data_IF_374398807877
#
_entry.id   IF_374398807877
#
_cell.length_a   1.000
_cell.length_b   1.000
_cell.length_c   1.000
_cell.angle_alpha   90.00
_cell.angle_beta   90.00
_cell.angle_gamma   90.00
#
_symmetry.space_group_name_H-M   'P 1'
#
loop_
_entity.id
_entity.type
_entity.pdbx_description
1 polymer ?
#
# COMPACT_ATOMS: atom_id res chain seq x y z
N UNK A 1 -5.88 10.65 -3.46
CA UNK A 1 -5.38 9.60 -2.39
C UNK A 1 -6.61 9.94 -1.56
N UNK A 2 -6.28 10.81 -0.63
CA UNK A 2 -7.38 10.92 0.70
C UNK A 2 -8.57 11.20 0.68
N UNK A 3 -8.72 11.95 -0.58
CA UNK A 3 -10.26 12.67 -0.86
C UNK A 3 -10.71 11.04 -1.39
N UNK A 4 -10.23 10.36 -2.02
CA UNK A 4 -10.88 9.23 -2.70
C UNK A 4 -10.72 7.84 -1.35
N UNK A 5 -10.25 8.43 -0.40
CA UNK A 5 -10.42 7.31 0.68
C UNK A 5 -11.88 7.80 1.76
N UNK A 6 -12.08 9.23 1.36
CA UNK A 6 -13.09 9.19 2.22
C UNK A 6 -12.41 10.39 4.01
N UNK A 7 -11.07 10.16 3.76
CA UNK A 7 -9.98 11.03 4.88
C UNK A 7 -9.72 9.70 5.03
N UNK A 8 -8.54 9.82 6.60
CA UNK A 8 -7.67 9.33 7.21
C UNK A 8 -8.07 7.84 7.22
N UNK A 9 -8.03 6.84 7.49
CA UNK A 9 -8.50 5.78 8.10
C UNK A 9 -8.66 5.40 9.05
N UNK A 10 -7.49 5.91 10.30
CA UNK A 10 -8.04 6.20 11.39
C UNK A 10 -8.92 7.23 12.28
N UNK A 11 -9.24 7.97 10.92
CA UNK A 11 -10.22 8.88 11.21
C UNK A 11 -11.84 8.65 11.09
N UNK A 12 -11.93 8.22 9.62
CA UNK A 12 -13.36 7.44 9.31
C UNK A 12 -13.97 6.26 9.76
N UNK A 13 -12.92 5.18 10.54
CA UNK A 13 -13.26 3.76 11.47
C UNK A 13 -13.54 4.44 12.75
N UNK A 14 -13.38 5.44 13.06
CA UNK A 14 -14.20 5.97 14.31
C UNK A 14 -15.67 6.30 13.95
N UNK A 15 -16.27 6.88 12.71
CA UNK A 15 -17.47 6.99 12.57
C UNK A 15 -18.19 6.09 12.59
N UNK A 16 -19.33 6.65 13.34
CA UNK A 16 -20.89 5.08 13.17
C UNK A 16 -21.17 4.74 11.98
N UNK A 17 -20.66 5.16 10.82
CA UNK A 17 -20.74 4.14 9.58
C UNK A 17 -19.67 3.85 9.04
N UNK A 18 -18.86 3.99 10.07
CA UNK A 18 -17.52 3.18 9.16
C UNK A 18 -17.86 1.03 9.17
N UNK A 19 -17.56 0.62 8.38
CA UNK A 19 -17.16 -1.24 8.78
C UNK A 19 -17.01 -1.10 9.99
N UNK A 20 -16.40 -0.42 10.97
CA UNK A 20 -16.50 -1.10 12.23
C UNK A 20 -17.40 -1.75 13.17
N UNK A 21 -17.54 -2.52 13.92
CA UNK A 21 -18.57 -3.57 14.65
C UNK A 21 -19.21 -2.16 15.66
N UNK A 22 -20.68 -1.95 15.75
CA UNK A 22 -20.94 -0.86 16.78
C UNK A 22 -20.41 -1.28 18.42
N UNK A 23 -20.56 -2.88 18.91
CA UNK A 23 -19.99 -2.60 19.98
C UNK A 23 -18.60 -1.67 20.43
N UNK A 24 -17.48 -2.46 19.43
CA UNK A 24 -16.39 -2.31 18.95
C UNK A 24 -15.70 -1.00 19.12
N UNK A 25 -16.32 -0.16 18.08
CA UNK A 25 -16.47 1.12 18.10
C UNK A 25 -16.97 1.73 19.11
N UNK A 26 -18.00 2.13 19.93
CA UNK A 26 -18.55 2.21 21.16
C UNK A 26 -17.48 1.79 22.13
N UNK A 27 -16.74 0.89 22.60
CA UNK A 27 -15.89 0.80 23.69
C UNK A 27 -14.51 1.36 23.59
N UNK A 28 -14.26 1.61 22.12
CA UNK A 28 -13.06 3.04 21.74
C UNK A 28 -13.62 4.53 21.91
N UNK A 29 -15.18 4.66 21.50
CA UNK A 29 -15.32 6.08 22.16
C UNK A 29 -15.46 6.10 23.53
N UNK A 30 -15.75 4.72 24.51
CA UNK A 30 -15.71 5.01 25.88
C UNK A 30 -14.40 5.66 26.22
N UNK A 31 -13.26 4.39 25.96
CA UNK A 31 -12.15 4.31 26.21
C UNK A 31 -11.71 5.78 26.09
N UNK A 32 -11.55 6.45 24.93
CA UNK A 32 -11.37 7.34 24.57
C UNK A 32 -11.77 9.00 25.03
N UNK A 33 -13.17 8.55 25.74
CA UNK A 33 -14.27 9.70 25.94
C UNK A 33 -13.57 9.93 27.98
N UNK A 34 -13.17 8.56 28.09
CA UNK A 34 -12.65 8.80 29.63
C UNK A 34 -11.32 9.28 29.61
N UNK A 35 -10.28 9.22 28.39
CA UNK A 35 -9.39 9.84 28.81
C UNK A 35 -9.17 11.23 28.01
N UNK A 36 -9.91 11.77 27.63
CA UNK A 36 -10.37 12.86 27.34
C UNK A 36 -11.09 13.75 27.63
N UNK A 37 -12.05 14.30 28.59
CA UNK A 37 -13.26 14.85 28.98
C UNK A 37 -13.38 15.86 28.34
N UNK A 38 -12.64 16.51 28.29
CA UNK A 38 -13.06 17.85 27.21
C UNK A 38 -13.44 17.53 26.05
N UNK A 39 -13.05 16.32 25.26
CA UNK A 39 -13.76 16.35 23.92
C UNK A 39 -15.12 15.26 24.19
N UNK A 40 -16.02 15.62 23.51
CA UNK A 40 -17.77 15.77 23.46
C UNK A 40 -17.34 14.35 22.21
N UNK A 41 -17.25 13.68 22.23
CA UNK A 41 -17.83 12.12 21.16
C UNK A 41 -18.89 12.38 20.15
N UNK A 42 -18.50 12.49 19.08
CA UNK A 42 -19.66 12.46 18.13
C UNK A 42 -20.53 11.30 18.45
N UNK A 43 -22.57 11.73 18.68
CA UNK A 43 -23.28 10.89 17.91
C UNK A 43 -23.76 10.60 16.53
N UNK A 44 -24.62 9.36 15.48
CA UNK A 44 -24.59 9.42 14.93
C UNK A 44 -25.52 10.68 13.79
N UNK A 45 -26.08 11.26 15.02
CA UNK A 45 -26.71 12.41 14.72
C UNK A 45 -25.96 13.55 14.42
N UNK A 46 -24.71 13.79 15.03
CA UNK A 46 -23.83 14.98 15.23
C UNK A 46 -23.14 15.07 13.47
N UNK A 47 -22.59 13.28 13.31
CA UNK A 47 -22.14 13.34 12.13
C UNK A 47 -23.07 13.96 10.72
N UNK A 48 -24.58 13.29 10.95
CA UNK A 48 -24.96 13.77 10.11
C UNK A 48 -25.47 15.20 9.45
N UNK A 49 -25.41 15.66 10.94
CA UNK A 49 -25.65 17.10 10.76
C UNK A 49 -23.88 17.85 10.06
N UNK A 50 -23.23 17.52 10.63
CA UNK A 50 -21.70 18.34 10.26
C UNK A 50 -20.65 17.12 10.86
N UNK A 51 -20.65 16.38 8.92
CA UNK A 51 -19.35 15.11 9.18
C UNK A 51 -17.67 16.13 9.67
N UNK A 52 -17.54 16.65 8.95
CA UNK A 52 -16.75 17.25 9.02
C UNK A 52 -16.20 18.13 10.36
N UNK A 53 -17.09 18.61 11.43
CA UNK A 53 -16.89 19.07 12.52
C UNK A 53 -16.65 17.69 13.52
N UNK A 54 -17.31 16.40 13.34
CA UNK A 54 -17.40 15.55 13.63
C UNK A 54 -15.78 14.58 13.72
N UNK A 55 -15.27 14.62 12.39
CA UNK A 55 -13.82 14.33 11.75
C UNK A 55 -13.13 15.12 12.68
N UNK A 56 -13.24 16.41 13.30
CA UNK A 56 -11.69 16.91 13.61
C UNK A 56 -12.20 17.05 15.53
N UNK A 57 -13.03 15.85 15.71
CA UNK A 57 -12.93 15.44 17.23
C UNK A 57 -12.38 14.33 17.17
N UNK A 58 -12.40 13.24 16.68
CA UNK A 58 -12.08 11.68 16.06
C UNK A 58 -10.64 12.25 15.65
N UNK A 59 -9.75 13.20 15.06
CA UNK A 59 -8.96 13.38 14.60
C UNK A 59 -8.46 14.05 15.26
N UNK A 60 -8.47 15.01 16.77
CA UNK A 60 -8.14 15.27 17.93
C UNK A 60 -7.53 14.11 18.73
N UNK A 61 -8.84 13.11 19.05
CA UNK A 61 -8.71 12.27 19.97
C UNK A 61 -7.46 10.97 19.65
N UNK A 62 -7.36 10.84 18.02
CA UNK A 62 -6.40 10.13 17.54
C UNK A 62 -4.71 10.50 17.59
N UNK A 63 -5.47 11.94 17.56
CA UNK A 63 -3.73 12.79 17.60
C UNK A 63 -2.70 12.69 18.92
N UNK A 64 -3.68 12.53 20.31
CA UNK A 64 -3.62 11.99 21.76
C UNK A 64 -3.25 11.14 21.48
N UNK A 65 -4.59 9.79 21.28
CA UNK A 65 -3.94 8.12 21.21
C UNK A 65 -2.33 7.90 20.70
N UNK A 66 -2.36 8.40 19.43
CA UNK A 66 -0.69 8.32 18.87
C UNK A 66 0.39 8.70 19.86
N UNK A 67 0.66 9.88 20.42
CA UNK A 67 1.24 10.12 21.65
C UNK A 67 1.40 9.33 22.52
N UNK A 68 -0.12 9.06 23.43
CA UNK A 68 0.21 8.13 24.26
C UNK A 68 0.74 6.99 24.01
N UNK A 69 0.53 6.06 22.66
CA UNK A 69 1.37 4.56 22.55
C UNK A 69 2.69 4.81 21.80
N UNK A 70 3.28 6.25 21.31
CA UNK A 70 4.59 6.20 21.06
C UNK A 70 5.87 5.52 21.30
N UNK A 71 6.23 4.56 21.02
CA UNK A 71 7.13 3.27 21.41
C UNK A 71 6.73 2.54 22.37
N UNK A 72 6.01 2.48 22.83
CA UNK A 72 5.17 1.61 23.91
C UNK A 72 4.54 0.22 23.05
N UNK A 73 4.01 0.58 21.74
CA UNK A 73 3.17 -0.20 21.13
C UNK A 73 3.97 -0.89 20.07
N UNK A 74 4.73 -2.16 20.11
CA UNK A 74 5.02 -2.48 19.08
C UNK A 74 4.72 -3.09 17.55
N UNK A 75 3.18 -3.64 18.08
CA UNK A 75 2.81 -3.97 16.79
C UNK A 75 2.09 -2.36 16.15
N UNK A 76 1.88 -1.25 17.18
CA UNK A 76 1.42 0.26 16.33
C UNK A 76 2.63 0.75 15.42
N UNK A 77 3.96 0.37 15.83
CA UNK A 77 5.24 0.86 15.23
C UNK A 77 5.43 0.01 14.02
N UNK A 78 5.22 -1.51 13.96
CA UNK A 78 5.23 -2.16 13.12
C UNK A 78 4.37 -2.33 12.11
N UNK A 79 3.02 -1.77 12.01
CA UNK A 79 1.97 -1.59 11.27
C UNK A 79 2.31 -0.01 10.58
N UNK A 80 2.75 1.12 11.41
CA UNK A 80 3.33 2.29 10.81
C UNK A 80 4.27 2.08 9.94
N UNK A 81 5.44 1.26 10.18
CA UNK A 81 6.37 1.27 9.40
C UNK A 81 6.14 0.38 7.88
N UNK A 82 5.43 -0.65 8.04
CA UNK A 82 4.73 -1.11 6.66
C UNK A 82 3.90 -0.37 5.79
N UNK A 83 3.53 0.21 6.92
CA UNK A 83 2.26 1.47 6.21
C UNK A 83 3.33 2.48 5.39
N UNK A 84 4.51 2.91 6.17
CA UNK A 84 5.43 3.88 5.29
C UNK A 84 6.02 3.60 4.16
N UNK A 85 6.57 1.88 4.63
CA UNK A 85 7.23 1.31 3.48
C UNK A 85 6.03 1.23 1.65
N UNK A 86 4.81 1.00 1.93
CA UNK A 86 3.92 0.74 1.04
C UNK A 86 4.11 2.09 0.26
N UNK A 87 3.73 2.96 1.13
CA UNK A 87 3.21 4.72 0.59
C UNK A 87 4.75 4.81 -0.02
N UNK A 88 5.69 4.67 0.39
CA UNK A 88 6.99 5.01 -0.28
C UNK A 88 7.25 3.91 -1.52
N UNK A 89 7.29 2.89 -1.80
CA UNK A 89 7.19 1.93 -2.68
C UNK A 89 5.80 2.79 -4.01
N UNK A 90 4.64 2.83 -3.87
CA UNK A 90 3.86 3.61 -4.60
C UNK A 90 4.34 5.18 -5.27
N UNK A 91 5.04 6.38 -4.18
CA UNK A 91 5.51 6.60 -4.67
C UNK A 91 7.12 6.69 -5.67
N UNK A 92 7.54 5.54 -5.78
CA UNK A 92 8.63 5.30 -6.69
C UNK A 92 7.68 4.49 -7.59
N UNK A 93 6.53 3.89 -8.00
CA UNK A 93 5.94 3.56 -8.77
C UNK A 93 6.75 3.59 -10.27
N UNK A 94 6.96 4.79 -10.56
CA UNK A 94 7.22 5.40 -11.94
C UNK A 94 8.61 4.75 -12.20
N UNK A 95 9.28 5.12 -11.54
CA UNK A 95 10.88 4.95 -11.64
C UNK A 95 11.34 3.62 -11.72
N UNK A 96 10.29 2.56 -10.50
CA UNK A 96 10.32 1.05 -10.78
C UNK A 96 10.28 0.66 -11.63
N UNK A 97 9.18 1.36 -12.67
CA UNK A 97 8.56 0.81 -13.66
C UNK A 97 9.32 1.25 -14.86
N UNK A 98 10.29 2.04 -14.88
CA UNK A 98 10.94 2.11 -16.14
C UNK A 98 12.20 1.98 -15.92
N UNK A 99 12.72 1.54 -14.64
CA UNK A 99 14.12 1.06 -14.58
C UNK A 99 13.96 -0.87 -14.71
N UNK A 100 12.56 -1.39 -14.31
CA UNK A 100 12.25 -2.69 -14.88
C UNK A 100 12.09 -2.45 -16.43
N UNK A 101 11.22 -1.69 -17.05
CA UNK A 101 11.34 -1.55 -18.26
C UNK A 101 12.47 -1.54 -19.19
N UNK A 102 13.69 -0.74 -18.88
CA UNK A 102 14.89 -0.85 -19.32
C UNK A 102 15.54 -1.89 -19.10
N UNK A 103 15.68 -2.94 -18.59
CA UNK A 103 16.47 -3.72 -17.78
C UNK A 103 15.69 -4.89 -18.50
N UNK A 104 14.47 -4.77 -19.32
CA UNK A 104 13.98 -5.91 -19.95
C UNK A 104 13.82 -5.62 -21.64
N UNK A 105 14.75 -4.50 -22.21
CA UNK A 105 14.68 -3.56 -23.62
C UNK A 105 16.24 -4.44 -23.25
N UNK A 106 17.11 -4.12 -22.66
CA UNK A 106 18.58 -4.41 -22.36
C UNK A 106 18.69 -5.65 -22.65
N UNK A 107 18.08 -7.03 -21.95
CA UNK A 107 17.96 -8.38 -21.98
C UNK A 107 17.60 -9.15 -23.47
N UNK A 108 16.61 -8.01 -23.75
CA UNK A 108 16.05 -9.09 -25.11
C UNK A 108 17.59 -7.71 -26.18
N UNK A 109 18.41 -6.95 -26.09
CA UNK A 109 18.79 -6.66 -27.13
C UNK A 109 20.28 -7.31 -26.72
N UNK A 110 20.64 -7.72 -25.53
CA UNK A 110 21.89 -8.80 -25.42
C UNK A 110 21.50 -9.85 -25.88
N UNK A 111 20.02 -10.72 -26.01
CA UNK A 111 19.79 -12.08 -26.71
C UNK A 111 19.96 -11.60 -28.14
N UNK A 112 19.09 -10.57 -28.66
CA UNK A 112 19.28 -10.31 -29.98
C UNK A 112 20.69 -10.11 -30.84
N UNK A 113 21.55 -9.57 -29.75
CA UNK A 113 23.04 -9.51 -30.50
C UNK A 113 23.76 -10.98 -30.57
N UNK A 114 23.15 -11.84 -30.27
CA UNK A 114 24.11 -13.10 -30.38
C UNK A 114 23.55 -13.75 -31.20
N UNK A 115 22.56 -13.37 -31.77
CA UNK A 115 22.19 -14.23 -33.17
C UNK A 115 22.62 -13.28 -34.56
N UNK A 116 23.33 -14.32 -35.05
CA UNK A 116 24.19 -13.42 -36.81
C UNK A 116 23.52 -13.60 -37.93
N UNK A 117 22.33 -14.58 -37.77
CA UNK A 117 21.43 -14.85 -39.30
C UNK A 117 20.41 -14.02 -39.28
N UNK A 118 20.42 -13.12 -38.79
CA UNK A 118 18.70 -11.90 -38.58
C UNK A 118 18.17 -11.89 -39.59
N UNK A 119 18.50 -12.06 -41.12
CA UNK A 119 17.56 -11.74 -42.69
C UNK A 119 17.09 -12.92 -42.94
N UNK A 120 17.76 -14.24 -42.32
CA UNK A 120 17.24 -15.62 -42.57
C UNK A 120 16.43 -16.01 -41.25
N UNK A 121 16.94 -15.65 -39.94
CA UNK A 121 16.13 -15.84 -38.81
C UNK A 121 14.40 -15.41 -38.76
N UNK A 122 14.40 -14.20 -39.63
CA UNK A 122 13.09 -13.29 -39.54
C UNK A 122 12.35 -14.04 -40.73
N UNK A 123 12.55 -14.48 -41.78
CA UNK A 123 11.99 -15.30 -42.88
C UNK A 123 11.80 -16.60 -42.36
N UNK A 124 12.19 -17.39 -41.75
CA UNK A 124 12.38 -18.82 -41.37
C UNK A 124 11.78 -18.94 -39.71
N UNK A 125 10.86 -19.30 -39.33
CA UNK A 125 9.94 -19.42 -38.06
C UNK A 125 11.05 -20.78 -36.97
N UNK A 126 11.35 -21.29 -37.76
CA UNK A 126 11.83 -22.64 -37.33
C UNK A 126 13.34 -22.40 -36.98
N UNK A 127 13.95 -21.41 -37.80
CA UNK A 127 15.27 -21.11 -38.03
C UNK A 127 15.34 -20.02 -36.61
N UNK A 128 14.47 -19.28 -36.46
CA UNK A 128 14.72 -18.53 -35.30
C UNK A 128 14.15 -19.01 -33.76
N UNK A 129 13.23 -19.48 -34.15
CA UNK A 129 13.22 -20.38 -32.64
C UNK A 129 14.54 -21.41 -32.18
N UNK A 130 15.08 -21.78 -33.40
CA UNK A 130 16.46 -22.54 -33.06
C UNK A 130 17.45 -21.54 -32.67
N UNK A 131 18.07 -20.28 -33.19
CA UNK A 131 18.90 -19.28 -32.75
C UNK A 131 18.66 -18.89 -31.32
N UNK A 132 17.46 -18.78 -31.17
CA UNK A 132 16.81 -18.00 -29.80
C UNK A 132 17.14 -19.14 -28.73
N UNK A 133 16.99 -20.65 -28.67
CA UNK A 133 17.10 -21.29 -28.31
C UNK A 133 18.79 -21.16 -27.72
N UNK A 134 19.74 -21.04 -28.43
CA UNK A 134 21.30 -20.94 -28.86
C UNK A 134 21.57 -19.70 -27.99
N UNK A 135 20.59 -18.58 -28.54
CA UNK A 135 21.07 -17.23 -28.04
C UNK A 135 20.52 -17.37 -26.57
N UNK A 136 21.51 -16.52 -25.84
CA UNK A 136 21.29 -16.08 -24.38
C UNK A 136 22.19 -17.06 -23.60
N UNK A 137 22.96 -17.08 -22.57
CA UNK A 137 23.22 -17.74 -21.76
C UNK A 137 21.79 -17.39 -19.91
N UNK A 138 21.66 -19.05 -20.00
CA UNK A 138 20.83 -19.02 -18.73
C UNK A 138 20.76 -17.87 -17.86
N UNK A 139 21.65 -17.01 -17.27
CA UNK A 139 20.94 -15.60 -16.33
C UNK A 139 20.64 -14.66 -17.44
N UNK A 140 20.90 -14.40 -18.31
CA UNK A 140 20.03 -13.07 -19.60
C UNK A 140 17.83 -13.57 -20.00
N UNK A 141 18.30 -14.78 -19.76
CA UNK A 141 16.62 -15.43 -19.65
C UNK A 141 16.23 -15.54 -18.23
N UNK A 142 16.95 -15.51 -17.10
CA UNK A 142 16.52 -15.40 -15.69
C UNK A 142 16.40 -14.08 -15.21
N UNK A 143 16.99 -12.55 -15.81
CA UNK A 143 17.15 -11.46 -15.41
C UNK A 143 15.54 -11.26 -16.21
N UNK A 144 15.40 -11.43 -17.29
CA UNK A 144 14.29 -11.08 -18.49
C UNK A 144 13.23 -11.75 -17.73
N UNK A 145 12.65 -12.71 -16.76
CA UNK A 145 12.02 -13.16 -16.18
C UNK A 145 11.52 -12.38 -14.94
N UNK A 146 12.70 -12.17 -13.89
CA UNK A 146 13.09 -11.58 -13.06
C UNK A 146 11.88 -9.83 -13.19
N UNK A 147 12.57 -9.50 -14.36
CA UNK A 147 12.10 -7.99 -14.61
C UNK A 147 10.66 -7.46 -15.15
N UNK A 148 10.52 -8.37 -15.94
CA UNK A 148 8.81 -9.41 -15.89
C UNK A 148 7.76 -9.36 -14.71
N UNK A 149 8.19 -10.22 -13.59
CA UNK A 149 8.06 -9.78 -12.70
C UNK A 149 8.02 -9.20 -11.84
N UNK A 150 8.84 -8.02 -11.95
CA UNK A 150 9.20 -6.69 -11.13
C UNK A 150 8.17 -6.27 -11.90
N UNK A 151 7.88 -5.63 -13.04
CA UNK A 151 6.37 -5.54 -14.03
C UNK A 151 5.07 -5.08 -13.59
N UNK A 152 5.18 -6.62 -13.25
CA UNK A 152 3.96 -7.10 -12.81
C UNK A 152 3.54 -7.09 -11.45
N UNK A 153 4.57 -6.92 -10.36
CA UNK A 153 4.55 -6.15 -9.15
C UNK A 153 4.17 -4.66 -8.95
N UNK A 154 4.80 -4.17 -9.71
CA UNK A 154 4.50 -2.63 -10.29
C UNK A 154 3.45 -2.38 -10.52
N UNK A 155 2.91 -2.81 -11.57
CA UNK A 155 1.90 -2.58 -11.98
C UNK A 155 0.47 -3.34 -11.09
N UNK A 156 0.36 -4.50 -11.06
CA UNK A 156 -0.63 -5.13 -10.10
C UNK A 156 -0.39 -4.62 -8.34
N UNK A 157 0.32 -4.73 -8.00
CA UNK A 157 0.66 -4.64 -6.49
C UNK A 157 0.67 -3.38 -6.20
N UNK A 158 1.67 -2.61 -6.51
CA UNK A 158 2.07 -1.31 -6.05
C UNK A 158 0.76 -0.08 -6.41
N UNK A 159 -0.31 -0.62 -5.82
CA UNK A 159 -1.59 0.63 -6.48
C UNK A 159 -2.00 1.16 -5.19
N UNK A 160 -3.27 2.03 -5.08
CA UNK A 160 -3.42 3.27 -3.96
C UNK A 160 -4.42 2.39 -3.02
N UNK A 161 -5.26 0.87 -3.27
CA UNK A 161 -5.32 0.03 -2.64
C UNK A 161 -4.85 -0.85 -1.24
N UNK A 162 -3.60 -1.02 -2.14
CA UNK A 162 -2.63 -1.63 -1.51
C UNK A 162 -2.18 -1.12 -0.31
N UNK A 163 -1.62 0.70 -0.36
CA UNK A 163 -1.26 1.61 0.65
C UNK A 163 -2.56 1.82 1.48
N UNK A 164 -3.84 1.85 0.75
CA UNK A 164 -5.19 2.35 1.89
C UNK A 164 -5.04 1.18 2.92
N UNK A 165 -4.66 0.01 2.45
CA UNK A 165 -4.93 -1.72 3.22
C UNK A 165 -3.95 -1.30 4.71
N UNK A 166 -2.81 -0.89 4.07
CA UNK A 166 -1.66 -0.87 5.11
C UNK A 166 -2.24 0.57 6.32
N UNK A 167 -2.58 1.39 5.55
CA UNK A 167 -2.96 2.72 6.26
C UNK A 167 -4.08 1.92 7.10
N UNK A 168 -5.13 1.22 6.61
CA UNK A 168 -6.23 0.57 7.53
C UNK A 168 -5.74 -0.61 8.76
N UNK A 169 -4.92 -1.79 8.40
CA UNK A 169 -4.33 -1.97 9.61
C UNK A 169 -3.35 -1.12 10.51
N UNK A 170 -2.73 -0.16 10.22
CA UNK A 170 -2.08 0.98 11.04
C UNK A 170 -3.16 0.83 12.26
N UNK A 171 -4.54 1.58 11.31
CA UNK A 171 -5.20 2.36 12.11
C UNK A 171 -5.96 1.56 13.32
N UNK A 172 -6.57 0.38 12.90
CA UNK A 172 -6.92 -1.52 13.86
C UNK A 172 -6.11 -1.31 14.86
N UNK A 173 -4.68 -1.45 14.02
CA UNK A 173 -3.25 -1.73 15.46
C UNK A 173 -3.40 -0.29 16.30
N UNK A 174 -3.59 0.50 16.06
CA UNK A 174 -3.53 1.80 16.62
C UNK A 174 -4.75 1.41 17.47
N UNK A 175 -6.24 1.56 17.26
CA UNK A 175 -7.30 1.45 18.08
C UNK A 175 -7.35 -0.15 19.08
N UNK A 176 -7.01 -1.17 18.49
CA UNK A 176 -6.71 -1.95 19.52
C UNK A 176 -6.06 -2.07 20.53
N UNK A 177 -5.29 -0.76 20.87
CA UNK A 177 -4.67 -0.33 22.23
C UNK A 177 -5.50 -0.10 22.99
N UNK A 178 -6.32 0.45 22.81
CA UNK A 178 -7.51 1.31 23.68
C UNK A 178 -8.71 0.04 24.49
N UNK A 179 -8.20 -1.43 24.05
CA UNK A 179 -8.82 -2.38 24.46
C UNK A 179 -8.07 -3.27 25.70
N UNK A 180 -6.64 -3.06 25.76
CA UNK A 180 -5.24 -3.33 26.64
C UNK A 180 -5.25 -2.35 27.41
N UNK A 181 -5.72 -1.73 27.97
CA UNK A 181 -5.30 -0.59 28.73
C UNK A 181 -5.92 -0.25 29.98
#
# INVERSE_FOLDING_TARGET
MLDEWGGWPTTYLLRHTSRLDEHTRRRYHQYLAARLPDLQFPSHADEKKNQVAADAIYASAIKWLKEKVRKTAPLVDKENAQYGFRRNMRGMRTMGLWGALIAIVASLVAIAAQIDVWPQAVADMKLFIAELRKAGNPAIWGALVIDILAVLAWTLVVNDEWVKGGAEQYAEALFATCERS
#
